data_IF_777718001651
#
_entry.id   IF_777718001651
#
_cell.length_a   1.000
_cell.length_b   1.000
_cell.length_c   1.000
_cell.angle_alpha   90.00
_cell.angle_beta   90.00
_cell.angle_gamma   90.00
#
_symmetry.space_group_name_H-M   'P 1'
#
loop_
_entity.id
_entity.type
_entity.pdbx_description
1 polymer ?
#
# COMPACT_ATOMS: atom_id res chain seq x y z
N UNK A 1 -1.44 -3.18 16.25
CA UNK A 1 -0.21 -2.92 15.73
C UNK A 1 0.56 -3.48 14.97
N UNK A 2 1.59 -3.75 16.09
CA UNK A 2 2.68 -4.83 15.62
C UNK A 2 2.69 -5.55 14.24
N UNK A 3 1.59 -6.19 14.58
CA UNK A 3 1.28 -7.07 12.81
C UNK A 3 1.06 -6.10 11.68
N UNK A 4 1.70 -4.82 11.82
CA UNK A 4 1.53 -4.21 10.50
C UNK A 4 3.03 -3.95 10.30
N UNK A 5 4.29 -3.81 11.13
CA UNK A 5 5.37 -3.38 10.55
C UNK A 5 5.70 -4.63 10.43
N UNK A 6 5.13 -6.17 10.97
CA UNK A 6 5.62 -7.49 10.19
C UNK A 6 5.14 -7.35 8.98
N UNK A 7 3.82 -6.57 7.97
CA UNK A 7 3.68 -6.82 7.17
C UNK A 7 4.39 -5.89 6.13
N UNK A 8 5.08 -4.31 6.75
CA UNK A 8 5.95 -3.80 6.16
C UNK A 8 7.09 -4.43 5.88
N UNK A 9 7.67 -4.89 6.90
CA UNK A 9 9.05 -6.28 6.98
C UNK A 9 8.93 -7.15 5.72
N UNK A 10 7.93 -7.62 5.07
CA UNK A 10 7.74 -8.38 4.23
C UNK A 10 7.95 -7.79 2.99
N UNK A 11 6.99 -6.64 2.80
CA UNK A 11 7.07 -5.63 1.76
C UNK A 11 8.57 -5.05 1.50
N UNK A 12 9.38 -5.10 2.41
CA UNK A 12 10.58 -4.68 2.59
C UNK A 12 11.78 -5.36 1.91
N UNK A 13 11.27 -6.42 2.45
CA UNK A 13 11.95 -8.16 2.11
C UNK A 13 11.38 -8.36 0.43
N UNK A 14 11.05 -7.59 -0.41
CA UNK A 14 9.76 -8.23 -1.46
C UNK A 14 9.47 -9.30 -1.05
N UNK A 15 8.58 -10.24 -0.28
CA UNK A 15 8.35 -11.28 -0.13
C UNK A 15 6.59 -10.50 0.08
N UNK A 16 6.14 -10.31 -1.30
CA UNK A 16 4.47 -9.42 -1.66
C UNK A 16 3.56 -10.76 -0.93
N UNK A 17 3.16 -11.72 -1.25
CA UNK A 17 2.05 -12.64 -0.69
C UNK A 17 2.32 -12.09 0.79
N UNK A 18 3.35 -12.68 1.26
CA UNK A 18 3.57 -12.38 2.88
C UNK A 18 2.88 -11.32 3.59
N UNK A 19 3.80 -10.54 2.69
CA UNK A 19 3.13 -8.76 2.91
C UNK A 19 1.39 -8.44 3.07
N UNK A 20 1.10 -8.92 1.59
CA UNK A 20 -0.71 -9.16 1.63
C UNK A 20 -1.09 -10.13 2.29
N UNK A 21 -1.03 -11.18 2.51
CA UNK A 21 -1.43 -12.33 3.73
C UNK A 21 -1.50 -11.46 4.95
N UNK A 22 -1.10 -10.71 5.69
CA UNK A 22 -0.92 -9.78 7.01
C UNK A 22 -2.03 -8.58 6.20
N UNK A 23 -2.08 -8.31 5.39
CA UNK A 23 -2.72 -6.99 4.87
C UNK A 23 -4.00 -7.36 5.19
N UNK A 24 -4.22 -8.66 4.38
CA UNK A 24 -5.79 -8.85 4.77
C UNK A 24 -5.76 -9.76 6.26
N UNK A 25 -5.14 -10.14 7.29
CA UNK A 25 -5.66 -10.54 8.12
C UNK A 25 -5.94 -9.20 9.30
N UNK A 26 -5.41 -7.87 8.72
CA UNK A 26 -5.50 -7.16 9.64
C UNK A 26 -6.34 -6.00 9.29
N UNK A 27 -6.86 -5.82 7.88
CA UNK A 27 -7.98 -4.94 7.49
C UNK A 27 -9.51 -5.12 8.09
N UNK A 28 -10.00 -4.24 8.25
CA UNK A 28 -11.57 -4.87 9.15
C UNK A 28 -12.42 -4.98 8.09
N UNK A 29 -12.37 -4.74 6.78
CA UNK A 29 -13.51 -5.24 6.25
C UNK A 29 -13.12 -6.79 5.29
N UNK A 30 -11.90 -7.34 6.01
CA UNK A 30 -11.88 -8.69 5.77
C UNK A 30 -12.89 -9.31 6.87
N UNK A 31 -12.71 -8.99 7.85
CA UNK A 31 -13.52 -9.22 9.02
C UNK A 31 -14.72 -9.40 8.75
N UNK A 32 -15.58 -8.79 8.49
CA UNK A 32 -17.11 -8.66 8.03
C UNK A 32 -17.90 -8.28 6.96
N UNK A 33 -17.48 -9.20 5.83
CA UNK A 33 -17.46 -10.04 4.66
C UNK A 33 -19.09 -10.77 4.85
N UNK A 34 -19.60 -11.05 6.25
CA UNK A 34 -20.68 -12.17 6.22
C UNK A 34 -21.55 -11.95 7.43
N UNK A 35 -22.13 -12.17 7.96
CA UNK A 35 -23.16 -11.67 9.09
C UNK A 35 -22.44 -12.36 10.33
N UNK A 36 -22.23 -13.58 9.98
CA UNK A 36 -21.42 -14.26 10.92
C UNK A 36 -19.77 -13.67 11.58
N UNK A 37 -19.39 -13.61 10.49
CA UNK A 37 -17.97 -12.85 10.56
C UNK A 37 -18.08 -11.23 11.27
N UNK A 38 -18.98 -10.70 11.11
CA UNK A 38 -19.24 -9.60 11.77
C UNK A 38 -19.50 -9.97 13.20
N UNK A 39 -20.58 -11.37 13.80
CA UNK A 39 -20.64 -11.69 15.10
C UNK A 39 -19.55 -11.96 15.74
N UNK A 40 -18.35 -12.29 15.07
CA UNK A 40 -17.09 -12.70 15.31
C UNK A 40 -16.14 -11.49 15.69
N UNK A 41 -15.86 -10.55 14.89
CA UNK A 41 -15.30 -9.43 14.92
C UNK A 41 -15.82 -8.29 15.94
N UNK A 42 -17.04 -8.34 16.40
CA UNK A 42 -17.76 -7.73 17.37
C UNK A 42 -17.64 -6.17 17.38
N UNK A 43 -16.67 -5.58 16.24
CA UNK A 43 -16.28 -4.35 16.43
C UNK A 43 -16.58 -3.24 15.12
N UNK A 44 -16.63 -2.05 14.34
CA UNK A 44 -16.59 -1.52 13.44
C UNK A 44 -16.24 -1.85 12.14
N UNK A 45 -16.32 -2.27 11.37
CA UNK A 45 -15.76 -2.79 10.29
C UNK A 45 -15.16 -1.76 9.23
N UNK A 46 -15.12 -0.57 9.43
CA UNK A 46 -14.78 1.17 9.00
C UNK A 46 -13.24 1.48 9.70
N UNK A 47 -13.30 1.29 10.83
CA UNK A 47 -12.05 1.45 11.47
C UNK A 47 -10.92 0.58 12.20
N UNK A 48 -9.58 1.04 11.90
CA UNK A 48 -8.63 -0.38 12.39
C UNK A 48 -8.96 -0.92 13.69
N UNK A 49 -8.86 -1.66 14.24
CA UNK A 49 -8.56 -2.24 15.44
C UNK A 49 -7.40 -1.93 16.10
N UNK A 50 -7.26 -2.38 17.24
CA UNK A 50 -5.95 -1.86 17.59
C UNK A 50 -5.07 -3.70 17.58
N UNK A 51 -6.33 -4.82 18.08
CA UNK A 51 -6.14 -5.81 18.57
C UNK A 51 -7.02 -6.51 17.86
N UNK A 52 -6.74 -7.88 17.11
CA UNK A 52 -7.39 -9.13 16.85
C UNK A 52 -7.30 -10.02 17.37
N UNK A 53 -7.91 -10.62 18.76
CA UNK A 53 -7.54 -11.62 19.40
C UNK A 53 -7.78 -13.10 18.97
N UNK A 54 -6.56 -13.93 19.48
CA UNK A 54 -6.09 -14.98 18.98
C UNK A 54 -6.06 -16.14 19.98
N UNK A 55 -6.88 -15.66 20.86
CA UNK A 55 -7.08 -16.91 22.25
C UNK A 55 -8.67 -17.45 22.40
N UNK A 56 -8.68 -18.96 22.63
CA UNK A 56 -10.12 -18.80 22.98
C UNK A 56 -10.85 -18.58 24.36
N UNK A 57 -11.59 -17.40 24.79
CA UNK A 57 -12.81 -18.17 23.44
C UNK A 57 -13.25 -16.95 21.91
N UNK A 58 -12.15 -16.01 22.44
CA UNK A 58 -12.45 -14.92 21.77
C UNK A 58 -11.75 -14.84 20.52
N UNK A 59 -11.15 -15.68 19.61
CA UNK A 59 -10.46 -15.61 18.48
C UNK A 59 -11.15 -15.07 17.53
N UNK A 60 -10.84 -13.84 16.43
CA UNK A 60 -11.41 -12.84 15.28
C UNK A 60 -12.08 -11.61 16.32
N UNK A 61 -12.13 -11.58 17.65
CA UNK A 61 -12.68 -10.52 18.09
C UNK A 61 -11.67 -9.10 18.24
N UNK A 62 -12.26 -8.01 17.29
CA UNK A 62 -11.53 -7.17 17.78
C UNK A 62 -11.59 -6.18 18.80
N UNK A 63 -10.84 -5.71 18.94
CA UNK A 63 -10.37 -4.67 20.19
C UNK A 63 -9.77 -3.49 20.73
N UNK A 64 -10.41 -2.80 21.35
CA UNK A 64 -9.80 -1.06 20.49
C UNK A 64 -9.71 -0.19 19.64
N UNK A 65 -11.11 0.26 19.02
CA UNK A 65 -11.34 0.59 17.94
C UNK A 65 -10.84 2.42 18.03
N UNK A 66 -11.06 3.11 17.13
CA UNK A 66 -10.97 4.55 16.77
C UNK A 66 -9.22 5.01 17.76
N UNK A 67 -9.02 4.77 18.97
CA UNK A 67 -8.02 5.68 19.75
C UNK A 67 -7.69 4.70 19.60
N UNK A 68 -6.31 4.54 18.60
CA UNK A 68 -4.81 3.20 18.08
C UNK A 68 -4.25 3.92 17.41
N UNK A 69 -3.11 4.00 17.13
CA UNK A 69 -1.37 4.57 16.63
C UNK A 69 -1.37 3.18 15.20
N UNK A 70 -2.71 2.07 15.14
CA UNK A 70 -2.81 0.97 14.29
C UNK A 70 -3.23 1.76 12.96
N UNK A 71 -4.47 2.36 13.45
CA UNK A 71 -4.63 3.77 12.06
C UNK A 71 -3.48 4.36 11.32
N UNK A 72 -2.53 4.84 11.91
CA UNK A 72 -1.57 5.83 11.33
C UNK A 72 -0.20 4.84 10.48
N UNK A 73 -0.52 3.66 10.95
CA UNK A 73 0.66 3.05 10.64
C UNK A 73 -0.09 2.12 9.67
N UNK A 74 -1.28 1.46 9.57
CA UNK A 74 -2.50 0.73 8.82
C UNK A 74 -1.68 1.90 7.04
N UNK A 75 -2.00 2.97 7.50
CA UNK A 75 -1.92 4.51 6.09
C UNK A 75 -0.65 3.85 5.80
N UNK A 76 0.57 3.94 6.35
CA UNK A 76 2.17 3.80 6.18
C UNK A 76 2.11 2.83 5.12
N UNK A 77 1.50 1.67 6.00
CA UNK A 77 1.73 0.29 4.82
C UNK A 77 1.40 0.34 3.67
N UNK A 78 -0.10 0.51 3.78
CA UNK A 78 -0.47 1.01 2.24
C UNK A 78 -0.28 1.76 1.49
N UNK A 79 0.19 3.09 2.16
CA UNK A 79 0.92 4.36 0.62
C UNK A 79 2.38 3.70 0.78
N UNK A 80 2.93 3.54 1.91
CA UNK A 80 4.52 3.88 1.61
C UNK A 80 5.02 2.51 1.21
N UNK A 81 4.38 1.37 2.10
CA UNK A 81 4.94 -0.20 1.75
C UNK A 81 4.35 -1.40 0.36
N UNK A 82 3.12 -0.76 0.26
CA UNK A 82 2.43 -1.65 -0.64
C UNK A 82 2.60 -0.96 -1.75
N UNK A 83 1.56 0.14 -1.49
CA UNK A 83 1.74 1.09 -2.84
C UNK A 83 3.51 1.55 -3.34
N UNK A 84 4.24 1.50 -2.65
CA UNK A 84 5.40 2.15 -2.56
C UNK A 84 5.83 2.78 -2.33
N UNK A 85 5.42 4.42 -2.29
CA UNK A 85 5.30 6.07 -2.12
C UNK A 85 6.67 6.42 -1.25
N UNK A 86 7.29 7.10 -1.90
CA UNK A 86 8.43 7.64 -0.92
C UNK A 86 8.26 9.01 -1.37
N UNK A 87 8.41 10.05 -0.43
CA UNK A 87 8.47 11.39 -0.24
C UNK A 87 9.96 11.53 0.51
N UNK A 88 10.85 12.27 0.09
CA UNK A 88 11.94 12.82 1.02
C UNK A 88 12.52 13.94 0.49
N UNK A 89 12.61 15.16 0.71
CA UNK A 89 13.76 16.73 0.63
C UNK A 89 12.42 16.94 -0.86
N UNK A 90 10.96 16.59 -1.09
CA UNK A 90 10.48 16.98 -1.85
C UNK A 90 10.68 15.77 -3.38
N UNK A 91 11.33 15.27 -3.16
CA UNK A 91 11.68 14.01 -4.03
C UNK A 91 10.79 12.66 -3.93
N UNK A 92 10.15 12.37 -4.85
CA UNK A 92 8.97 11.15 -4.50
C UNK A 92 9.44 9.88 -5.82
N UNK A 93 10.04 8.50 -4.85
CA UNK A 93 10.44 7.61 -5.05
C UNK A 93 9.45 6.54 -5.29
N UNK A 94 9.43 5.71 -6.07
CA UNK A 94 8.28 4.51 -6.52
C UNK A 94 9.40 2.86 -6.00
N UNK A 95 8.76 2.43 -4.46
CA UNK A 95 9.53 1.02 -4.89
C UNK A 95 8.11 -0.02 -4.47
N UNK A 96 6.40 -0.02 -5.38
CA UNK A 96 5.97 -0.88 -5.19
C UNK A 96 5.51 -2.42 -5.09
N UNK A 97 5.44 -2.55 -3.98
CA UNK A 97 4.61 -4.25 -3.46
C UNK A 97 3.35 -4.64 -3.70
N UNK A 98 3.10 -4.34 -4.85
CA UNK A 98 2.16 -4.79 -5.29
C UNK A 98 1.86 -6.70 -5.82
N UNK A 99 0.33 -6.69 -5.62
CA UNK A 99 0.06 -8.54 -5.81
C UNK A 99 0.08 -8.67 -7.33
N UNK A 100 0.56 -10.05 -7.66
CA UNK A 100 0.37 -9.93 -9.18
C UNK A 100 -0.73 -10.33 -9.41
N UNK A 101 -2.06 -10.11 -9.46
CA UNK A 101 -3.39 -9.71 -9.85
C UNK A 101 -3.50 -8.37 -10.05
N UNK A 102 -2.65 -7.76 -9.93
CA UNK A 102 -3.17 -6.39 -10.41
C UNK A 102 -2.29 -5.60 -11.28
N UNK A 103 -2.51 -5.54 -12.65
CA UNK A 103 -1.51 -4.85 -13.52
C UNK A 103 -1.74 -3.52 -13.15
N UNK A 104 -2.23 -2.76 -12.39
CA UNK A 104 -2.28 -1.00 -13.00
C UNK A 104 -2.78 -0.75 -11.14
N UNK A 105 -2.32 0.55 -10.72
CA UNK A 105 -3.05 1.28 -10.22
C UNK A 105 -2.70 2.74 -10.46
N UNK A 106 -4.06 3.59 -9.72
CA UNK A 106 -3.77 4.82 -9.68
C UNK A 106 -3.72 5.57 -8.65
N UNK A 107 -2.72 7.01 -8.48
CA UNK A 107 -3.21 7.75 -7.06
C UNK A 107 -3.05 9.17 -7.40
N UNK A 108 -3.90 9.75 -7.11
CA UNK A 108 -3.86 11.03 -7.03
C UNK A 108 -3.53 11.72 -5.89
N UNK A 109 -2.08 12.30 -6.20
CA UNK A 109 -1.12 13.15 -5.20
C UNK A 109 -1.10 14.45 -5.22
N UNK A 110 -0.92 15.13 -4.22
CA UNK A 110 -0.91 16.80 -4.57
C UNK A 110 0.12 17.09 -3.37
N UNK A 111 1.32 17.92 -4.06
CA UNK A 111 2.27 18.25 -3.85
C UNK A 111 2.26 19.78 -3.51
N UNK A 112 1.66 20.78 -2.42
CA UNK A 112 1.52 21.78 -2.04
C UNK A 112 0.23 22.00 -2.84
N UNK A 113 -0.10 22.73 -3.74
CA UNK A 113 -1.37 22.83 -4.95
C UNK A 113 -1.25 22.25 -6.59
N UNK A 114 0.00 21.39 -6.55
CA UNK A 114 -0.20 21.14 -7.71
C UNK A 114 -0.69 19.48 -7.82
N UNK A 115 -1.14 19.03 -8.64
CA UNK A 115 -1.82 17.80 -8.16
C UNK A 115 -0.91 16.79 -9.76
N UNK A 116 -0.28 15.66 -9.28
CA UNK A 116 0.23 14.51 -9.35
C UNK A 116 -0.29 13.55 -9.55
N UNK A 117 -0.88 12.88 -11.67
CA UNK A 117 -1.36 11.52 -11.73
C UNK A 117 -0.50 10.55 -12.11
N UNK A 118 -0.66 9.73 -10.82
CA UNK A 118 0.31 8.33 -10.66
C UNK A 118 -0.38 7.29 -11.52
N UNK A 119 0.08 6.82 -11.95
CA UNK A 119 -0.12 5.34 -12.53
C UNK A 119 0.84 4.50 -12.82
N UNK A 120 0.71 3.30 -11.85
CA UNK A 120 1.87 2.31 -11.83
C UNK A 120 1.37 1.42 -12.45
N UNK A 121 2.10 0.44 -13.16
CA UNK A 121 1.64 -0.95 -14.19
C UNK A 121 2.92 -1.95 -14.16
N UNK A 122 2.61 -3.05 -14.03
CA UNK A 122 3.22 -3.93 -13.83
C UNK A 122 3.02 -4.42 -14.78
N UNK A 123 4.41 -4.33 -15.56
CA UNK A 123 4.56 -5.30 -17.32
C UNK A 123 5.38 -6.60 -16.88
N UNK A 124 4.67 -8.07 -17.51
CA UNK A 124 5.42 -9.25 -17.70
C UNK A 124 6.46 -8.84 -18.66
N UNK A 125 8.13 -9.45 -18.11
CA UNK A 125 8.87 -9.60 -19.82
C UNK A 125 9.22 -7.88 -20.45
N UNK A 126 8.79 -6.89 -20.19
CA UNK A 126 8.92 -5.82 -20.44
C UNK A 126 10.11 -5.16 -20.40
N UNK A 127 10.23 -5.09 -19.14
CA UNK A 127 11.62 -4.32 -18.44
C UNK A 127 12.03 -4.95 -17.27
N UNK A 128 13.51 -5.14 -16.84
CA UNK A 128 14.31 -5.68 -15.74
C UNK A 128 14.03 -4.17 -14.64
N UNK A 129 13.76 -3.41 -14.53
CA UNK A 129 14.28 -2.13 -13.75
C UNK A 129 12.95 -1.32 -13.69
N UNK A 130 12.87 -0.71 -13.22
CA UNK A 130 11.41 0.58 -13.17
C UNK A 130 12.02 1.50 -13.91
N UNK A 131 10.89 1.94 -15.12
CA UNK A 131 10.90 2.82 -15.83
C UNK A 131 10.17 3.94 -15.60
N UNK A 132 10.22 5.47 -15.83
CA UNK A 132 9.53 6.57 -15.30
C UNK A 132 9.43 7.38 -16.21
N UNK A 133 8.19 7.96 -16.57
CA UNK A 133 7.96 9.17 -17.23
C UNK A 133 7.40 10.56 -15.96
N UNK A 134 7.71 11.54 -16.78
CA UNK A 134 6.56 13.04 -16.41
C UNK A 134 6.69 13.55 -17.16
N UNK A 135 5.46 13.79 -17.94
CA UNK A 135 5.04 14.60 -18.60
C UNK A 135 4.69 13.71 -20.18
N UNK A 136 5.34 12.81 -20.09
CA UNK A 136 5.78 11.82 -21.27
C UNK A 136 7.71 11.90 -21.60
N UNK A 137 8.05 11.96 -20.50
CA UNK A 137 9.56 12.78 -20.59
C UNK A 137 10.06 11.78 -19.85
N UNK A 138 11.22 11.13 -20.28
CA UNK A 138 11.43 9.71 -19.58
C UNK A 138 12.31 10.44 -18.35
N UNK A 139 12.34 9.84 -17.49
CA UNK A 139 12.78 10.57 -15.81
C UNK A 139 14.30 9.19 -16.02
N UNK A 140 15.52 9.85 -15.80
CA UNK A 140 16.40 8.66 -15.65
C UNK A 140 16.99 8.36 -13.93
N UNK A 141 16.43 9.32 -13.13
CA UNK A 141 16.72 9.56 -11.63
C UNK A 141 15.90 8.70 -10.94
N UNK A 142 16.22 7.56 -9.86
CA UNK A 142 15.43 6.94 -9.25
C UNK A 142 14.40 7.40 -8.81
N UNK A 143 13.92 8.79 -8.62
CA UNK A 143 13.27 9.74 -7.94
C UNK A 143 12.73 11.03 -8.54
N UNK A 144 11.70 11.31 -8.39
CA UNK A 144 10.89 12.82 -9.26
C UNK A 144 11.18 13.65 -8.39
N UNK A 145 11.49 15.18 -9.10
CA UNK A 145 11.51 16.35 -7.75
C UNK A 145 10.11 16.53 -8.09
N UNK A 146 9.41 16.86 -7.06
CA UNK A 146 8.04 17.61 -6.97
C UNK A 146 8.34 19.24 -7.25
N UNK A 147 7.20 20.04 -7.94
CA UNK A 147 7.24 20.81 -8.31
C UNK A 147 5.83 21.49 -7.48
N UNK A 148 5.71 22.58 -7.21
CA UNK A 148 4.66 23.70 -6.61
C UNK A 148 4.20 24.44 -7.52
N UNK A 149 4.25 24.07 -8.74
CA UNK A 149 3.52 25.31 -10.19
C UNK A 149 2.29 25.16 -10.55
N UNK A 150 1.35 24.54 -9.37
CA UNK A 150 -0.14 24.77 -9.61
C UNK A 150 -0.61 24.26 -11.09
N UNK A 151 0.19 23.20 -11.84
CA UNK A 151 -0.17 22.40 -13.12
C UNK A 151 -0.19 20.89 -12.83
N UNK A 152 -0.88 20.52 -13.50
CA UNK A 152 -1.59 18.75 -13.32
C UNK A 152 -0.03 18.47 -13.87
N UNK A 153 0.31 17.64 -13.53
CA UNK A 153 1.84 16.44 -13.86
C UNK A 153 1.00 14.98 -13.92
N UNK A 154 1.15 14.41 -15.14
CA UNK A 154 1.27 12.91 -14.89
C UNK A 154 2.10 11.97 -14.75
N UNK A 155 2.65 11.51 -13.89
CA UNK A 155 3.52 10.44 -13.86
C UNK A 155 3.30 8.95 -14.44
N UNK A 156 4.23 8.66 -15.40
CA UNK A 156 3.79 6.73 -15.33
C UNK A 156 5.17 6.13 -15.15
N UNK A 157 4.95 4.60 -14.63
CA UNK A 157 5.93 4.30 -13.68
C UNK A 157 5.27 2.63 -14.12
N UNK A 158 6.51 2.31 -14.99
CA UNK A 158 6.79 1.01 -15.26
C UNK A 158 7.46 -0.07 -14.33
N UNK A 159 6.88 -0.88 -13.91
CA UNK A 159 7.91 -1.98 -13.05
C UNK A 159 7.73 -3.23 -13.86
N UNK A 160 8.58 -4.03 -13.13
CA UNK A 160 8.40 -5.51 -13.59
C UNK A 160 7.34 -6.10 -12.98
N UNK A 161 6.81 -7.25 -13.59
CA UNK A 161 5.74 -7.99 -13.24
C UNK A 161 6.66 -9.41 -12.09
N UNK A 162 6.53 -9.62 -11.34
CA UNK A 162 7.19 -10.63 -10.45
C UNK A 162 6.24 -11.83 -10.52
N UNK A 163 7.11 -13.05 -10.60
CA UNK A 163 6.38 -14.46 -10.52
C UNK A 163 7.05 -14.57 -9.36
N UNK A 164 6.01 -14.66 -8.50
CA UNK A 164 6.23 -15.78 -6.73
C UNK A 164 7.21 -17.28 -7.66
N UNK A 165 8.06 -17.02 -7.08
CA UNK A 165 8.69 -18.45 -7.53
C UNK A 165 8.20 -19.50 -6.38
N UNK A 166 7.31 -20.23 -6.39
CA UNK A 166 6.63 -21.47 -5.76
C UNK A 166 7.21 -22.01 -5.19
#
# INVERSE_FOLDING_TARGET
HAAIWVAMAFAALGERKRAWDVMDIVNPINHTKSPEDVEIYKVEPYVVSSDIYAVAPHVGRGGWTWFTGSAAWMYRLIVESLMGLSLKNGKLSFAPCLPEAWNEIKIHYRYGETPYHIVIRQTAGKTDHIVMTLDGLIISDAEITLVDDQKEHVVDVVIPAVSDKS
#
